data_IF_960533837723
#
_entry.id   IF_960533837723
#
_cell.length_a   1.000
_cell.length_b   1.000
_cell.length_c   1.000
_cell.angle_alpha   90.00
_cell.angle_beta   90.00
_cell.angle_gamma   90.00
#
_symmetry.space_group_name_H-M   'P 1'
#
loop_
_entity.id
_entity.type
_entity.pdbx_description
1 polymer ?
#
# COMPACT_ATOMS: atom_id res chain seq x y z
N UNK A 1 -24.45 0.62 -15.34
CA UNK A 1 -23.91 1.11 -13.68
C UNK A 1 -22.93 1.18 -14.08
N UNK A 2 -21.85 1.72 -13.17
CA UNK A 2 -20.42 2.11 -13.73
C UNK A 2 -20.19 1.31 -12.26
N UNK A 3 -19.46 0.29 -12.21
CA UNK A 3 -18.76 -0.42 -11.39
C UNK A 3 -16.64 -0.24 -11.38
N UNK A 4 -16.88 0.48 -9.87
CA UNK A 4 -15.31 0.70 -9.69
C UNK A 4 -14.74 -0.29 -8.70
N UNK A 5 -13.85 -0.99 -9.39
CA UNK A 5 -13.07 -2.35 -8.96
C UNK A 5 -11.36 -2.27 -9.08
N UNK A 6 -10.73 -0.91 -9.16
CA UNK A 6 -9.43 -0.16 -9.03
C UNK A 6 -9.26 0.37 -7.91
N UNK A 7 -9.94 -0.30 -6.62
CA UNK A 7 -9.74 0.37 -5.38
C UNK A 7 -8.44 0.36 -4.67
N UNK A 8 -7.66 -0.28 -4.80
CA UNK A 8 -6.27 -0.32 -4.44
C UNK A 8 -5.43 0.50 -5.91
N UNK A 9 -5.80 1.18 -6.89
CA UNK A 9 -4.74 2.24 -7.39
C UNK A 9 -5.06 3.85 -6.85
N UNK A 10 -6.82 3.26 -6.63
CA UNK A 10 -7.19 4.66 -5.69
C UNK A 10 -8.41 4.66 -5.51
N UNK A 11 -8.62 5.64 -4.19
CA UNK A 11 -10.31 5.51 -3.67
C UNK A 11 -11.13 6.86 -3.84
N UNK A 12 -12.13 6.71 -3.92
CA UNK A 12 -12.83 7.95 -4.31
C UNK A 12 -12.57 8.76 -2.92
N UNK A 13 -12.55 9.82 -2.73
CA UNK A 13 -12.61 10.55 -1.36
C UNK A 13 -13.82 11.01 -0.62
N UNK A 14 -14.25 10.45 0.48
CA UNK A 14 -14.90 10.40 1.62
C UNK A 14 -15.64 11.88 1.35
N UNK A 15 -17.37 12.15 1.32
CA UNK A 15 -18.04 12.85 1.55
C UNK A 15 -17.60 14.25 2.43
N UNK A 16 -17.50 13.43 3.62
CA UNK A 16 -17.24 14.66 4.79
C UNK A 16 -15.76 15.09 4.43
N UNK A 17 -14.45 13.75 4.13
CA UNK A 17 -13.56 14.81 3.97
C UNK A 17 -13.68 16.06 2.89
N UNK A 18 -14.70 16.21 1.81
CA UNK A 18 -14.46 17.09 0.41
C UNK A 18 -15.41 17.86 1.31
N UNK A 19 -16.07 17.71 1.81
CA UNK A 19 -16.75 18.84 2.61
C UNK A 19 -15.55 19.95 3.85
N UNK A 20 -15.23 19.21 4.50
CA UNK A 20 -13.57 19.50 5.39
C UNK A 20 -12.60 20.24 4.37
N UNK A 21 -12.23 19.48 3.47
CA UNK A 21 -11.13 20.57 2.41
C UNK A 21 -12.11 21.64 1.94
N UNK A 22 -13.03 21.44 1.00
CA UNK A 22 -13.75 22.85 0.68
C UNK A 22 -13.38 23.79 2.09
N UNK A 23 -13.88 23.70 2.71
CA UNK A 23 -13.79 24.56 3.92
C UNK A 23 -12.26 25.16 4.36
N UNK A 24 -11.35 24.38 4.44
CA UNK A 24 -9.92 24.70 4.25
C UNK A 24 -9.24 25.22 3.09
N UNK A 25 -9.82 24.85 2.18
CA UNK A 25 -9.12 26.12 1.27
C UNK A 25 -9.91 27.70 1.01
N UNK A 26 -11.31 27.65 1.68
CA UNK A 26 -12.04 28.91 1.31
C UNK A 26 -12.43 30.12 2.53
N UNK A 27 -12.47 29.25 3.79
CA UNK A 27 -12.62 29.84 5.20
C UNK A 27 -11.71 29.95 5.92
N UNK A 28 -11.09 28.85 6.04
CA UNK A 28 -9.56 28.68 7.40
C UNK A 28 -8.21 28.12 6.46
N UNK A 29 -8.09 28.76 5.64
CA UNK A 29 -6.90 29.00 4.39
C UNK A 29 -5.68 29.71 4.88
N UNK A 30 -5.38 29.15 6.29
CA UNK A 30 -4.07 30.44 7.40
C UNK A 30 -2.82 29.50 6.77
N UNK A 31 -1.45 30.03 6.86
CA UNK A 31 -0.70 29.23 6.82
C UNK A 31 -0.72 29.25 8.59
N UNK A 32 -0.04 27.96 8.79
CA UNK A 32 -0.04 27.40 10.53
C UNK A 32 1.44 27.96 10.42
N UNK A 33 2.35 28.76 9.50
CA UNK A 33 3.63 29.10 10.36
C UNK A 33 3.47 31.03 10.67
N UNK A 34 2.18 30.88 10.45
CA UNK A 34 1.97 32.66 10.85
C UNK A 34 1.72 32.65 11.75
N UNK A 35 1.30 34.09 12.71
CA UNK A 35 1.51 34.23 14.38
C UNK A 35 -0.11 34.81 14.32
N UNK A 36 -0.84 35.16 13.38
CA UNK A 36 -1.93 35.51 13.23
C UNK A 36 -3.25 34.37 13.62
N UNK A 37 -4.06 34.91 14.04
CA UNK A 37 -5.18 33.96 14.23
C UNK A 37 -5.69 33.04 13.38
N UNK A 38 -5.53 33.34 11.79
CA UNK A 38 -5.77 32.58 10.90
C UNK A 38 -4.80 31.61 10.61
N UNK A 39 -3.73 31.40 10.94
CA UNK A 39 -2.39 30.89 11.35
C UNK A 39 -2.40 29.80 12.57
N UNK A 40 -2.71 30.32 13.64
CA UNK A 40 -3.49 29.18 14.46
C UNK A 40 -4.24 28.07 14.39
N UNK A 41 -5.50 28.61 13.44
CA UNK A 41 -6.60 27.85 13.54
C UNK A 41 -5.81 26.84 12.65
N UNK A 42 -5.40 27.34 11.51
CA UNK A 42 -4.96 26.20 10.89
C UNK A 42 -4.03 25.28 11.17
N UNK A 43 -2.91 25.65 11.58
CA UNK A 43 -2.15 24.75 13.18
C UNK A 43 -2.77 23.85 13.52
N UNK A 44 -3.88 24.31 14.25
CA UNK A 44 -5.15 23.74 15.12
C UNK A 44 -5.49 21.86 13.99
N UNK A 45 -5.61 22.42 12.83
CA UNK A 45 -6.31 21.40 12.16
C UNK A 45 -5.07 20.48 11.59
N UNK A 46 -3.51 20.89 11.22
CA UNK A 46 -2.80 20.05 11.39
C UNK A 46 -2.42 18.91 12.64
N UNK A 47 -2.49 19.53 14.35
CA UNK A 47 -2.50 18.85 15.43
C UNK A 47 -3.36 17.94 15.36
N UNK A 48 -4.46 18.41 15.31
CA UNK A 48 -6.13 17.07 14.73
C UNK A 48 -5.97 16.28 14.01
N UNK A 49 -5.73 16.63 13.12
CA UNK A 49 -4.60 15.21 12.45
C UNK A 49 -4.11 14.45 12.35
N UNK A 50 -2.99 14.73 13.28
CA UNK A 50 -1.75 14.28 13.69
C UNK A 50 -2.80 13.15 14.75
N UNK A 51 -3.10 13.70 15.98
CA UNK A 51 -4.43 12.88 16.63
C UNK A 51 -5.41 12.14 16.59
N UNK A 52 -5.59 12.49 15.41
CA UNK A 52 -6.78 11.04 14.47
C UNK A 52 -5.94 9.97 14.35
N UNK A 53 -5.04 10.01 13.34
CA UNK A 53 -4.11 9.25 12.83
C UNK A 53 -3.25 8.69 14.19
N UNK A 54 -3.25 9.28 15.01
CA UNK A 54 -2.22 8.92 16.13
C UNK A 54 -3.63 7.36 17.12
N UNK A 55 -4.45 8.20 16.91
CA UNK A 55 -5.43 7.38 17.70
C UNK A 55 -5.67 5.80 16.58
N UNK A 56 -6.11 6.11 15.82
CA UNK A 56 -6.11 4.85 14.98
C UNK A 56 -4.22 3.62 14.99
N UNK A 57 -3.61 4.27 15.55
CA UNK A 57 -2.26 3.12 15.25
C UNK A 57 -1.80 3.07 16.92
N UNK A 58 -2.40 3.82 17.85
CA UNK A 58 -2.88 3.85 19.37
C UNK A 58 -1.00 3.81 19.33
N UNK A 59 -0.41 5.16 19.14
CA UNK A 59 1.21 5.80 19.11
C UNK A 59 0.77 6.87 19.60
N UNK A 60 2.25 7.99 19.92
CA UNK A 60 2.37 9.22 20.04
C UNK A 60 2.04 10.04 18.90
N UNK A 61 1.17 11.46 18.83
CA UNK A 61 0.86 12.50 17.80
C UNK A 61 1.97 13.01 17.22
N UNK A 62 3.41 12.78 18.07
CA UNK A 62 4.46 13.80 17.57
C UNK A 62 5.52 12.62 16.85
N UNK A 63 5.05 11.07 16.75
CA UNK A 63 5.85 10.11 16.25
C UNK A 63 5.18 9.85 14.80
N UNK A 64 4.37 11.17 14.06
CA UNK A 64 3.86 11.04 12.75
C UNK A 64 4.87 12.64 11.69
N UNK A 65 5.58 12.30 10.56
CA UNK A 65 5.92 13.36 9.32
C UNK A 65 4.76 13.32 8.63
N UNK A 66 4.17 14.36 8.05
CA UNK A 66 3.31 14.55 7.34
C UNK A 66 4.27 14.85 5.77
N UNK A 67 3.50 13.74 5.14
CA UNK A 67 4.33 13.83 3.52
C UNK A 67 3.30 14.19 2.34
N UNK A 68 3.69 13.88 1.08
CA UNK A 68 3.00 14.33 0.02
C UNK A 68 2.65 13.01 -0.17
N UNK A 69 2.57 11.72 0.06
CA UNK A 69 1.96 10.41 -0.49
C UNK A 69 3.06 9.65 0.19
N UNK A 70 2.74 8.35 -0.21
CA UNK A 70 3.35 6.86 0.14
C UNK A 70 4.79 7.35 -0.68
N UNK A 71 4.95 7.26 -1.63
CA UNK A 71 6.59 7.57 -2.37
C UNK A 71 7.16 8.41 -1.38
N UNK A 72 6.75 9.52 -1.24
CA UNK A 72 7.86 10.53 -0.31
C UNK A 72 7.95 10.09 0.94
N UNK A 73 7.12 9.40 1.53
CA UNK A 73 7.04 8.49 3.54
C UNK A 73 8.08 7.25 2.85
N UNK A 74 7.90 6.28 1.64
CA UNK A 74 8.90 5.51 1.53
C UNK A 74 10.55 5.61 1.32
N UNK A 75 10.65 7.14 0.41
CA UNK A 75 12.34 7.46 0.04
C UNK A 75 12.55 8.16 1.54
N UNK A 76 12.15 8.85 2.28
CA UNK A 76 12.67 9.18 3.47
C UNK A 76 12.59 8.43 4.59
N UNK A 77 12.04 7.28 4.74
CA UNK A 77 12.05 6.03 5.75
C UNK A 77 13.32 4.99 5.35
N UNK A 78 13.74 5.25 3.99
CA UNK A 78 14.94 4.28 3.53
C UNK A 78 16.16 5.03 2.88
N UNK A 79 16.06 6.31 2.65
CA UNK A 79 17.20 7.44 2.67
C UNK A 79 17.66 8.13 3.95
N UNK A 80 17.04 8.65 4.47
CA UNK A 80 16.57 9.27 5.75
C UNK A 80 17.25 7.75 7.00
N UNK A 81 16.90 6.71 6.73
CA UNK A 81 17.87 5.76 7.51
C UNK A 81 19.17 5.31 7.03
N UNK A 82 19.10 5.26 5.86
CA UNK A 82 20.51 4.67 5.26
C UNK A 82 21.57 6.41 5.83
N UNK A 83 21.19 7.13 5.58
CA UNK A 83 21.76 8.52 5.89
C UNK A 83 22.01 8.87 7.40
N UNK A 84 21.78 8.63 7.96
CA UNK A 84 21.93 8.82 9.82
C UNK A 84 22.32 7.40 9.92
N UNK A 85 22.52 6.40 9.17
CA UNK A 85 23.02 5.03 10.02
C UNK A 85 24.41 5.02 9.44
N UNK A 86 24.76 5.72 8.29
CA UNK A 86 26.25 5.29 7.73
C UNK A 86 27.53 4.95 7.84
N UNK A 87 27.80 5.57 9.54
CA UNK A 87 28.61 5.29 9.93
C UNK A 87 28.37 4.11 11.30
N UNK A 88 27.38 3.26 11.04
CA UNK A 88 27.31 2.12 11.58
C UNK A 88 26.78 0.52 11.24
N UNK A 89 26.47 0.94 9.71
CA UNK A 89 26.71 -0.41 8.43
C UNK A 89 26.18 0.67 6.95
N UNK A 90 26.51 -0.55 6.03
CA UNK A 90 25.74 -0.14 5.24
C UNK A 90 24.75 -1.46 4.76
N UNK A 91 24.12 -1.98 4.68
CA UNK A 91 23.61 -2.91 4.62
C UNK A 91 22.21 -2.95 4.84
N UNK A 92 21.13 -3.05 3.94
CA UNK A 92 19.68 -3.10 4.06
C UNK A 92 19.21 -4.09 3.59
N UNK A 93 18.40 -4.68 3.60
CA UNK A 93 17.61 -5.57 3.02
C UNK A 93 15.98 -5.42 2.64
N UNK A 94 15.21 -5.84 1.78
CA UNK A 94 13.68 -5.60 1.61
C UNK A 94 13.37 -6.74 0.57
N UNK A 95 12.24 -6.72 -0.06
CA UNK A 95 11.71 -7.90 -0.72
C UNK A 95 11.95 -8.08 -2.27
N UNK A 96 11.21 -9.07 -3.02
CA UNK A 96 11.40 -9.19 -4.42
C UNK A 96 10.27 -8.20 -5.10
N UNK A 97 9.14 -7.93 -3.74
CA UNK A 97 7.70 -7.94 -4.26
C UNK A 97 7.39 -6.42 -4.03
N UNK A 98 8.22 -5.30 -3.54
CA UNK A 98 7.63 -4.25 -2.77
C UNK A 98 7.59 -3.72 -3.86
N UNK A 99 6.72 -2.39 -3.78
CA UNK A 99 6.42 -1.07 -4.40
C UNK A 99 7.66 -1.07 -5.10
N UNK A 100 7.25 -0.33 -6.58
CA UNK A 100 8.54 0.78 -7.12
C UNK A 100 8.93 1.89 -6.62
N UNK A 101 8.43 2.54 -5.41
CA UNK A 101 8.92 3.07 -5.01
C UNK A 101 9.99 2.63 -3.62
N UNK A 102 9.75 1.59 -3.60
CA UNK A 102 10.89 1.21 -2.25
C UNK A 102 12.21 0.56 -3.33
N UNK A 103 11.78 -0.36 -4.50
CA UNK A 103 12.77 -0.61 -5.59
C UNK A 103 13.70 0.32 -5.69
N UNK A 104 13.21 1.46 -6.39
CA UNK A 104 13.85 2.34 -7.34
C UNK A 104 14.68 3.15 -6.13
N UNK A 105 14.19 3.27 -4.54
CA UNK A 105 14.85 3.77 -3.45
C UNK A 105 16.42 2.91 -3.01
N UNK A 106 16.00 1.42 -3.51
CA UNK A 106 16.89 0.63 -2.96
C UNK A 106 17.96 0.51 -4.31
N UNK A 107 17.81 0.65 -5.30
CA UNK A 107 19.01 0.64 -6.28
C UNK A 107 19.68 1.79 -6.50
N UNK A 108 18.98 3.11 -6.36
CA UNK A 108 19.82 4.28 -5.61
C UNK A 108 20.59 4.38 -4.90
N UNK A 109 20.02 3.56 -3.87
CA UNK A 109 21.19 3.78 -2.30
C UNK A 109 21.85 2.48 -2.92
N UNK A 110 22.16 1.81 -3.65
CA UNK A 110 22.82 0.61 -4.39
C UNK A 110 24.23 1.67 -5.02
N UNK A 111 23.56 2.36 -6.02
CA UNK A 111 24.48 3.28 -6.45
C UNK A 111 25.22 4.54 -5.28
N UNK A 112 24.90 4.71 -4.65
CA UNK A 112 25.54 5.41 -3.01
C UNK A 112 26.53 4.61 -2.73
N UNK A 113 27.19 3.17 -2.51
CA UNK A 113 27.55 2.29 -2.08
C UNK A 113 26.89 1.67 -1.12
N UNK A 114 25.61 1.62 -0.62
CA UNK A 114 24.81 0.47 0.25
C UNK A 114 24.98 -1.12 -0.59
N UNK A 115 24.88 -1.99 0.20
CA UNK A 115 24.89 -3.47 -0.36
C UNK A 115 23.43 -3.48 0.23
N UNK A 116 22.56 -4.29 -0.97
CA UNK A 116 20.98 -4.31 -1.26
C UNK A 116 20.70 -5.94 -1.30
N UNK A 117 19.78 -5.95 -0.25
CA UNK A 117 19.61 -7.76 -0.33
C UNK A 117 18.14 -8.21 -0.55
N UNK A 118 17.93 -7.92 -1.49
CA UNK A 118 16.26 -8.49 -1.83
C UNK A 118 15.73 -10.09 -1.38
N UNK A 119 14.94 -10.46 -0.46
CA UNK A 119 14.22 -11.51 -0.22
C UNK A 119 13.18 -11.83 -1.27
N UNK A 120 13.54 -12.93 -1.58
CA UNK A 120 12.35 -14.30 -2.35
C UNK A 120 11.16 -14.31 -1.77
N UNK A 121 10.36 -14.98 -2.47
CA UNK A 121 8.92 -15.29 -1.93
C UNK A 121 8.86 -16.75 -2.32
N UNK A 122 7.99 -17.16 -1.73
CA UNK A 122 7.55 -18.66 -2.35
C UNK A 122 6.07 -17.94 -3.00
N UNK A 123 5.13 -19.22 -3.69
CA UNK A 123 4.17 -19.16 -4.72
C UNK A 123 2.95 -18.44 -4.50
N UNK A 124 2.96 -17.92 -3.32
CA UNK A 124 1.99 -17.04 -2.75
C UNK A 124 2.07 -15.96 -2.26
N UNK A 125 3.42 -15.39 -2.82
CA UNK A 125 4.19 -13.86 -2.45
C UNK A 125 4.90 -13.76 -0.72
N UNK A 126 4.89 -14.79 -0.33
CA UNK A 126 5.36 -14.45 1.39
C UNK A 126 6.98 -14.38 1.53
N UNK A 127 7.56 -13.86 2.27
CA UNK A 127 8.56 -14.21 2.78
C UNK A 127 9.29 -15.50 3.42
N UNK A 128 10.53 -15.96 3.08
CA UNK A 128 10.87 -16.99 4.57
C UNK A 128 11.68 -15.78 5.44
N UNK A 129 11.19 -16.38 6.84
CA UNK A 129 11.75 -15.88 7.90
C UNK A 129 12.82 -16.36 8.03
N UNK A 130 13.91 -17.82 7.09
CA UNK A 130 14.76 -18.30 7.52
C UNK A 130 15.63 -17.61 6.64
N UNK A 131 15.27 -17.47 5.31
CA UNK A 131 16.25 -16.40 4.87
C UNK A 131 16.20 -15.37 4.79
N UNK A 132 14.85 -14.54 5.42
CA UNK A 132 15.59 -13.11 6.34
C UNK A 132 16.33 -13.37 7.21
N UNK A 133 16.44 -14.57 8.48
CA UNK A 133 17.65 -14.93 9.40
C UNK A 133 18.64 -14.89 9.08
N UNK A 134 19.34 -15.65 7.69
CA UNK A 134 20.86 -15.53 6.99
C UNK A 134 21.04 -14.17 6.22
N UNK A 135 20.24 -13.56 6.10
CA UNK A 135 20.20 -12.39 4.95
C UNK A 135 20.90 -11.16 6.47
N UNK A 136 20.65 -11.17 7.18
CA UNK A 136 21.15 -10.36 8.48
C UNK A 136 22.05 -10.50 8.81
N UNK A 137 23.08 -10.06 9.04
CA UNK A 137 24.23 -9.36 9.44
C UNK A 137 24.59 -8.45 10.43
N UNK A 138 25.60 -7.77 11.11
CA UNK A 138 25.86 -6.86 11.53
C UNK A 138 25.86 -5.37 11.70
N UNK A 139 26.08 -5.39 10.06
CA UNK A 139 26.65 -4.12 9.18
C UNK A 139 24.77 -3.91 8.71
N UNK A 140 23.93 -4.35 9.20
CA UNK A 140 22.41 -4.15 8.82
C UNK A 140 21.96 -3.12 9.17
N UNK A 141 21.46 -2.19 8.48
CA UNK A 141 20.98 -0.79 9.42
C UNK A 141 19.50 -0.89 9.18
N UNK A 142 19.10 -0.99 8.00
CA UNK A 142 17.56 -1.27 7.74
C UNK A 142 16.88 -2.86 7.12
N UNK A 143 15.67 -2.74 7.39
CA UNK A 143 15.09 -3.94 6.42
C UNK A 143 13.25 -3.21 6.49
N UNK A 144 13.12 -3.44 4.98
CA UNK A 144 11.78 -2.84 4.67
C UNK A 144 11.14 -3.88 4.35
N UNK A 145 10.02 -3.98 4.61
CA UNK A 145 9.13 -5.27 4.19
C UNK A 145 7.49 -4.34 3.76
N UNK A 146 6.94 -4.45 2.83
CA UNK A 146 5.95 -4.33 2.66
C UNK A 146 4.41 -5.05 3.21
N UNK A 147 3.76 -4.35 3.54
CA UNK A 147 2.95 -5.31 4.51
C UNK A 147 1.90 -5.95 3.86
N UNK A 148 1.19 -5.62 3.04
CA UNK A 148 -0.01 -6.25 1.69
C UNK A 148 0.53 -6.02 0.70
N UNK A 149 0.88 -6.56 -0.11
CA UNK A 149 1.59 -7.01 -1.49
C UNK A 149 0.05 -6.18 -2.55
N UNK A 150 0.28 -5.04 -3.47
CA UNK A 150 -0.74 -4.37 -4.09
C UNK A 150 -1.38 -5.16 -4.87
N UNK A 151 -0.25 -6.04 -5.65
CA UNK A 151 -0.61 -7.14 -7.06
C UNK A 151 -1.29 -7.91 -6.51
N UNK A 152 -1.17 -9.30 -5.34
CA UNK A 152 -2.41 -10.19 -4.98
C UNK A 152 -2.10 -10.30 -3.80
N UNK A 153 -2.39 -9.27 -3.11
CA UNK A 153 -3.05 -9.33 -1.69
C UNK A 153 -2.24 -9.82 -0.58
N UNK A 154 -1.23 -10.34 -0.71
CA UNK A 154 -0.50 -11.57 0.14
C UNK A 154 0.22 -10.53 1.42
N UNK A 155 -0.54 -10.81 2.68
CA UNK A 155 -0.22 -10.49 3.65
C UNK A 155 1.45 -11.04 4.18
N UNK A 156 2.33 -9.87 4.48
CA UNK A 156 3.97 -10.20 4.99
C UNK A 156 3.80 -10.87 6.48
N UNK A 157 4.78 -11.43 6.87
CA UNK A 157 4.40 -11.96 8.49
C UNK A 157 5.51 -10.80 9.06
N UNK A 158 5.03 -9.64 9.67
CA UNK A 158 5.50 -8.56 9.61
C UNK A 158 5.70 -8.75 10.97
N UNK A 159 4.72 -8.90 12.22
CA UNK A 159 5.61 -9.09 14.07
C UNK A 159 6.58 -10.29 13.85
N UNK A 160 6.60 -11.20 13.05
CA UNK A 160 7.29 -12.43 13.39
C UNK A 160 8.73 -11.69 12.93
N UNK A 161 8.80 -11.45 11.48
CA UNK A 161 9.89 -10.48 10.88
C UNK A 161 10.23 -9.37 11.79
N UNK A 162 10.05 -8.74 12.51
CA UNK A 162 10.81 -7.74 13.13
C UNK A 162 10.70 -8.15 14.66
N UNK A 163 10.17 -8.79 15.04
CA UNK A 163 11.26 -9.85 16.44
C UNK A 163 11.96 -10.32 16.14
N UNK A 164 11.92 -11.14 15.27
CA UNK A 164 13.62 -11.87 14.27
C UNK A 164 14.65 -10.71 14.01
N UNK A 165 14.41 -9.73 13.36
CA UNK A 165 15.66 -8.42 12.72
C UNK A 165 15.56 -7.72 14.52
N UNK A 166 15.01 -7.61 15.45
CA UNK A 166 15.33 -6.73 16.66
C UNK A 166 16.21 -8.01 17.35
N UNK A 167 15.98 -9.22 17.71
CA UNK A 167 16.72 -10.13 17.96
C UNK A 167 18.13 -10.31 17.79
N UNK A 168 17.96 -10.51 16.33
CA UNK A 168 19.31 -10.57 15.81
C UNK A 168 20.41 -9.28 15.79
N UNK A 169 19.62 -8.22 15.26
CA UNK A 169 20.28 -7.03 14.78
C UNK A 169 19.47 -5.67 15.82
N UNK A 170 19.82 -5.37 17.09
CA UNK A 170 18.64 -4.36 18.04
C UNK A 170 18.79 -3.00 17.37
N UNK A 171 20.24 -2.63 16.54
CA UNK A 171 20.13 -1.45 16.24
C UNK A 171 19.64 -0.95 14.54
N UNK A 172 19.84 -2.41 14.06
CA UNK A 172 18.36 -2.29 12.78
C UNK A 172 17.09 -1.80 12.52
N UNK A 173 17.09 -0.59 11.99
CA UNK A 173 15.11 -0.09 11.83
C UNK A 173 14.45 -1.49 11.13
N UNK A 174 13.36 -1.41 11.13
CA UNK A 174 12.48 -1.80 10.76
C UNK A 174 11.84 -0.99 10.28
N UNK A 175 11.12 -1.13 8.87
CA UNK A 175 10.54 -0.69 7.76
C UNK A 175 9.27 -0.92 7.12
N UNK A 176 8.34 -0.67 7.55
CA UNK A 176 6.88 -1.37 6.64
C UNK A 176 6.24 -0.14 5.55
N UNK A 177 6.18 -0.73 4.28
CA UNK A 177 5.46 0.13 3.36
C UNK A 177 3.47 -0.72 3.67
N UNK A 178 2.94 0.36 4.23
CA UNK A 178 1.82 -0.22 4.93
C UNK A 178 0.46 0.59 3.81
N UNK A 179 0.74 0.87 2.31
CA UNK A 179 -0.04 1.62 2.14
C UNK A 179 -1.14 1.01 1.43
N UNK A 180 -1.21 -0.44 1.33
CA UNK A 180 -2.29 -1.17 0.97
C UNK A 180 -3.13 -1.60 2.21
N UNK A 181 -2.28 -1.77 3.33
CA UNK A 181 -2.89 -2.51 4.63
C UNK A 181 -3.41 -1.24 5.62
N UNK A 182 -3.17 -0.12 5.52
CA UNK A 182 -3.64 0.74 6.52
C UNK A 182 -5.04 1.11 6.41
N UNK A 183 -5.82 1.08 7.41
CA UNK A 183 -7.76 0.70 7.29
C UNK A 183 -8.02 -0.54 6.69
N UNK A 184 -6.80 -1.59 6.33
CA UNK A 184 -7.48 -2.79 6.10
C UNK A 184 -7.22 -4.07 6.89
N UNK A 185 -6.33 -3.49 7.20
CA UNK A 185 -5.42 -4.90 8.89
C UNK A 185 -5.18 -3.66 9.86
N UNK A 186 -5.44 -4.30 11.01
CA UNK A 186 -5.49 -3.98 12.05
C UNK A 186 -4.09 -3.86 12.06
N UNK A 187 -3.38 -2.84 12.50
CA UNK A 187 -1.73 -2.19 12.49
C UNK A 187 -1.58 -1.56 14.02
N UNK A 188 -0.61 -1.86 14.72
CA UNK A 188 -0.10 -1.48 16.17
C UNK A 188 1.33 -1.75 16.04
N UNK A 189 2.22 -0.62 15.59
CA UNK A 189 3.50 -0.55 15.16
C UNK A 189 4.17 -0.76 16.35
N UNK A 190 3.93 -0.26 17.34
CA UNK A 190 4.64 -0.43 19.00
C UNK A 190 4.14 -2.08 19.40
N UNK A 191 3.49 -2.70 19.47
CA UNK A 191 3.26 -4.10 19.58
C UNK A 191 3.77 -5.13 18.45
N UNK A 192 4.15 -4.53 17.27
CA UNK A 192 4.22 -5.74 16.41
C UNK A 192 5.71 -4.82 16.05
N UNK A 193 6.59 -4.44 16.49
CA UNK A 193 7.99 -3.80 16.61
C UNK A 193 8.14 -3.10 15.23
N UNK A 194 7.05 -2.38 14.90
CA UNK A 194 7.44 -1.71 13.34
C UNK A 194 8.20 -0.47 13.91
N UNK A 195 9.73 0.27 13.18
CA UNK A 195 9.94 1.62 13.97
C UNK A 195 9.50 2.71 12.95
N UNK A 196 9.48 2.35 11.52
CA UNK A 196 9.11 3.34 10.38
C UNK A 196 7.97 2.55 9.68
N UNK A 197 6.60 3.20 9.49
CA UNK A 197 5.34 2.52 8.62
C UNK A 197 5.15 4.22 7.75
N UNK A 198 4.67 3.50 6.58
CA UNK A 198 4.49 4.76 5.21
C UNK A 198 2.92 4.35 4.92
N UNK A 199 2.87 5.40 4.88
CA UNK A 199 1.05 5.45 4.37
C UNK A 199 0.72 6.21 3.60
N UNK A 200 -0.19 6.18 2.49
CA UNK A 200 -0.96 7.15 1.51
C UNK A 200 -2.27 7.45 1.59
N UNK A 201 -2.63 8.65 1.80
CA UNK A 201 -4.61 9.12 2.11
C UNK A 201 -5.28 8.10 1.05
N UNK A 202 -4.78 8.93 -0.06
CA UNK A 202 -5.90 8.06 -1.22
C UNK A 202 -6.13 6.59 -1.43
N UNK A 203 -5.50 5.55 -0.28
CA UNK A 203 -5.66 4.22 -0.66
C UNK A 203 -6.88 3.87 0.64
N UNK A 204 -7.47 4.71 1.12
CA UNK A 204 -8.70 4.63 2.60
C UNK A 204 -9.43 5.88 2.56
N UNK A 205 -10.04 6.40 1.48
CA UNK A 205 -10.71 7.30 1.36
C UNK A 205 -10.70 8.99 1.39
N UNK A 206 -9.01 9.28 1.46
CA UNK A 206 -8.38 10.35 1.60
C UNK A 206 -8.00 11.20 0.48
N UNK A 207 -7.95 12.14 0.60
CA UNK A 207 -7.39 13.04 -0.35
C UNK A 207 -5.80 12.66 -1.21
N UNK A 208 -5.60 12.77 -2.88
CA UNK A 208 -4.26 12.67 -2.94
C UNK A 208 -3.30 13.74 -2.58
N UNK A 209 -2.07 13.91 -2.98
CA UNK A 209 -1.17 14.30 -2.51
C UNK A 209 -1.23 14.46 -0.88
N UNK A 210 -1.57 13.53 0.06
CA UNK A 210 -1.34 13.42 1.64
C UNK A 210 -0.79 12.28 1.66
N UNK A 211 -0.39 12.19 2.51
CA UNK A 211 0.31 10.78 3.27
C UNK A 211 1.06 11.18 5.00
N UNK A 212 1.50 9.91 5.47
CA UNK A 212 2.64 10.40 5.85
C UNK A 212 3.64 9.17 6.60
N UNK A 213 4.50 9.04 7.30
CA UNK A 213 5.48 8.55 8.24
C UNK A 213 5.41 8.36 9.36
N UNK A 214 4.92 7.27 10.19
CA UNK A 214 5.30 7.13 11.42
C UNK A 214 6.86 6.37 11.39
N UNK A 215 7.23 7.38 12.57
CA UNK A 215 8.49 7.01 12.91
C UNK A 215 8.86 7.06 14.61
N UNK A 216 9.24 6.34 14.81
CA UNK A 216 9.43 5.89 16.27
C UNK A 216 10.38 6.97 16.58
N UNK A 217 9.92 7.59 17.92
CA UNK A 217 10.79 8.25 19.04
C UNK A 217 12.66 7.37 19.19
N UNK A 218 12.12 6.13 18.82
CA UNK A 218 13.77 5.38 19.11
C UNK A 218 14.67 6.10 17.84
N UNK A 219 13.83 6.32 16.71
CA UNK A 219 14.51 6.39 15.51
C UNK A 219 15.32 7.61 14.97
N UNK A 220 16.74 7.55 14.67
CA UNK A 220 17.12 8.81 14.25
C UNK A 220 17.23 8.96 12.77
N UNK A 221 16.33 9.82 11.68
CA UNK A 221 16.76 9.96 10.77
C UNK A 221 17.21 11.00 10.05
N UNK A 222 17.62 11.36 9.34
CA UNK A 222 18.02 11.98 8.28
C UNK A 222 17.62 12.76 7.62
N UNK A 223 16.92 14.33 7.71
CA UNK A 223 16.06 15.10 6.49
C UNK A 223 16.41 15.00 5.28
N UNK A 224 15.14 15.08 4.30
CA UNK A 224 15.56 14.51 2.85
C UNK A 224 15.10 15.78 1.74
N UNK A 225 14.51 16.79 2.80
CA UNK A 225 13.67 17.82 2.05
C UNK A 225 13.89 18.73 3.05
N UNK A 226 14.92 19.78 2.76
CA UNK A 226 15.17 20.59 3.68
C UNK A 226 14.54 21.92 2.73
N UNK A 227 14.83 23.47 4.03
CA UNK A 227 13.74 24.60 4.12
C UNK A 227 13.75 25.09 5.50
N UNK A 228 12.59 25.67 5.68
CA UNK A 228 11.89 26.44 6.67
C UNK A 228 11.93 25.78 7.80
N UNK A 229 11.94 24.57 7.74
CA UNK A 229 11.79 24.03 9.62
C UNK A 229 10.48 23.60 9.45
N UNK A 230 9.72 23.09 8.88
CA UNK A 230 8.41 22.31 9.17
C UNK A 230 8.31 21.19 9.84
N UNK A 231 7.36 20.61 10.07
CA UNK A 231 7.14 19.15 10.78
C UNK A 231 9.01 19.17 11.67
N UNK A 232 9.25 19.68 12.47
CA UNK A 232 10.19 19.81 13.74
C UNK A 232 11.52 19.61 12.63
N UNK A 233 11.65 20.18 11.32
CA UNK A 233 13.04 19.97 10.36
C UNK A 233 13.09 18.95 9.76
N UNK A 234 12.16 18.27 9.99
CA UNK A 234 12.21 16.65 9.02
C UNK A 234 11.73 16.69 7.72
N UNK A 235 10.51 17.51 7.43
CA UNK A 235 10.02 17.77 6.00
C UNK A 235 9.53 19.47 5.96
N UNK A 236 10.65 20.08 5.43
CA UNK A 236 10.37 21.78 4.95
C UNK A 236 9.30 21.52 4.29
N UNK A 237 8.61 22.92 4.38
CA UNK A 237 8.09 23.07 2.88
C UNK A 237 6.57 24.36 3.71
N UNK A 238 5.54 24.54 3.03
CA UNK A 238 4.37 25.07 3.84
C UNK A 238 3.69 23.81 4.13
N UNK A 239 2.38 23.16 4.89
CA UNK A 239 1.94 22.39 5.25
C UNK A 239 0.65 22.42 4.15
N UNK A 240 0.40 21.45 3.79
CA UNK A 240 -0.90 21.18 2.47
C UNK A 240 -1.86 20.63 4.15
N UNK A 241 -2.84 22.27 4.78
CA UNK A 241 -3.11 22.10 5.77
C UNK A 241 -4.74 20.82 5.26
N UNK A 242 -5.56 21.57 4.07
CA UNK A 242 -6.69 20.98 3.75
C UNK A 242 -6.07 19.16 3.28
N UNK A 243 -4.96 19.09 2.63
CA UNK A 243 -4.23 17.54 2.53
C UNK A 243 -4.35 16.37 4.07
N UNK A 244 -3.62 17.09 4.85
CA UNK A 244 -3.56 16.72 6.23
C UNK A 244 -4.35 16.82 7.05
N UNK A 245 -5.75 17.36 7.04
CA UNK A 245 -7.09 17.44 7.74
C UNK A 245 -7.92 16.18 7.18
N UNK A 246 -7.94 15.89 5.85
CA UNK A 246 -8.76 15.32 5.18
C UNK A 246 -8.15 13.97 5.52
N UNK A 247 -6.98 13.94 5.49
CA UNK A 247 -6.06 12.78 5.73
C UNK A 247 -6.45 11.91 7.30
N UNK A 248 -6.75 12.69 8.03
CA UNK A 248 -6.89 12.42 9.56
C UNK A 248 -8.46 12.33 9.59
N UNK A 249 -9.24 12.79 9.23
CA UNK A 249 -10.43 12.38 9.17
C UNK A 249 -10.82 11.46 7.77
N UNK A 250 -10.13 11.14 6.97
CA UNK A 250 -10.37 9.59 6.38
C UNK A 250 -9.70 8.48 7.28
N UNK A 251 -8.75 9.00 8.07
CA UNK A 251 -8.03 7.82 8.75
C UNK A 251 -9.03 7.60 10.14
N UNK A 252 -9.56 8.38 10.53
CA UNK A 252 -10.45 8.68 11.89
C UNK A 252 -11.77 7.42 11.19
N UNK A 253 -11.99 8.01 9.89
CA UNK A 253 -13.41 6.92 9.27
C UNK A 253 -13.05 5.92 8.71
N UNK A 254 -11.71 5.33 8.36
CA UNK A 254 -11.27 3.88 8.32
C UNK A 254 -11.87 2.88 8.95
N UNK A 255 -11.26 3.47 10.18
CA UNK A 255 -10.91 2.44 11.53
C UNK A 255 -12.61 2.99 12.44
N UNK A 256 -13.47 3.57 11.98
CA UNK A 256 -14.71 3.51 12.12
C UNK A 256 -15.35 2.38 11.91
N UNK A 257 -15.87 0.90 13.04
CA UNK A 257 -16.51 0.15 12.62
C UNK A 257 -15.86 -0.88 11.44
N UNK A 258 -13.92 -0.91 11.96
CA UNK A 258 -13.33 -1.75 11.83
C UNK A 258 -13.69 -2.95 11.23
N UNK A 259 -14.04 -4.03 12.42
CA UNK A 259 -14.08 -5.27 12.35
C UNK A 259 -15.74 -5.56 11.04
N UNK A 260 -16.74 -4.84 11.22
CA UNK A 260 -17.69 -4.83 10.20
C UNK A 260 -17.32 -4.54 8.96
N UNK A 261 -16.27 -3.73 8.60
CA UNK A 261 -15.74 -3.25 7.15
C UNK A 261 -15.06 -4.46 6.72
N UNK A 262 -14.06 -5.09 7.60
CA UNK A 262 -13.44 -6.15 7.06
C UNK A 262 -14.23 -7.50 6.43
N UNK A 263 -15.54 -7.74 7.76
CA UNK A 263 -16.02 -8.61 7.54
C UNK A 263 -16.80 -8.53 6.05
N UNK A 264 -17.41 -7.18 5.91
CA UNK A 264 -18.22 -6.72 4.81
C UNK A 264 -17.04 -7.18 3.58
N UNK A 265 -15.66 -7.01 3.51
CA UNK A 265 -14.71 -6.95 2.58
C UNK A 265 -14.49 -8.15 2.12
N UNK A 266 -14.72 -9.05 3.25
CA UNK A 266 -14.37 -10.88 3.33
C UNK A 266 -15.36 -11.53 2.64
N UNK A 267 -17.06 -10.89 2.75
CA UNK A 267 -17.71 -11.47 2.09
C UNK A 267 -18.06 -11.15 0.71
N UNK A 268 -17.56 -10.01 0.18
CA UNK A 268 -17.85 -9.36 -1.42
C UNK A 268 -16.48 -10.53 -2.04
N UNK A 269 -15.22 -10.62 -1.22
CA UNK A 269 -14.17 -11.24 -2.33
C UNK A 269 -14.36 -12.31 -1.83
N UNK A 270 -15.10 -13.36 -1.14
CA UNK A 270 -16.09 -14.62 -1.32
C UNK A 270 -16.93 -14.72 -2.18
N UNK A 271 -17.77 -13.99 -2.71
CA UNK A 271 -19.11 -13.06 -3.47
C UNK A 271 -18.68 -13.78 -4.91
N UNK A 272 -17.01 -12.83 -5.04
CA UNK A 272 -16.40 -12.70 -6.11
C UNK A 272 -15.85 -13.93 -6.38
N UNK A 273 -15.43 -14.72 -5.59
CA UNK A 273 -14.08 -15.76 -5.80
C UNK A 273 -15.28 -16.86 -6.01
N UNK A 274 -16.11 -16.99 -5.79
CA UNK A 274 -17.09 -18.26 -6.24
C UNK A 274 -17.64 -17.80 -7.63
N UNK A 275 -17.98 -16.32 -8.02
CA UNK A 275 -18.33 -16.55 -9.47
C UNK A 275 -17.05 -16.63 -10.63
N UNK A 276 -15.87 -16.32 -10.03
CA UNK A 276 -14.86 -16.24 -10.96
C UNK A 276 -14.52 -17.80 -10.75
N UNK A 277 -14.48 -18.63 -9.98
CA UNK A 277 -14.28 -20.18 -9.97
C UNK A 277 -14.98 -21.06 -11.01
N UNK A 278 -16.68 -20.41 -11.10
CA UNK A 278 -17.16 -21.10 -12.60
C UNK A 278 -16.75 -20.45 -13.66
N UNK A 279 -15.93 -19.76 -13.98
CA UNK A 279 -14.77 -19.18 -14.83
C UNK A 279 -13.89 -20.82 -15.53
N UNK A 280 -14.01 -20.63 -17.02
CA UNK A 280 -12.92 -21.58 -17.32
C UNK A 280 -11.73 -20.88 -17.85
N UNK A 281 -10.46 -21.90 -17.28
CA UNK A 281 -9.22 -21.56 -17.22
C UNK A 281 -8.81 -20.14 -17.04
N UNK A 282 -9.34 -19.84 -15.92
CA UNK A 282 -8.82 -18.90 -14.81
C UNK A 282 -7.87 -19.61 -13.79
N UNK A 283 -7.13 -18.46 -12.97
CA UNK A 283 -6.28 -19.04 -11.77
C UNK A 283 -6.15 -17.75 -10.82
N UNK A 284 -6.40 -18.04 -9.64
CA UNK A 284 -5.66 -16.68 -8.30
C UNK A 284 -4.52 -16.90 -8.55
N UNK A 285 -4.44 -15.67 -8.19
CA UNK A 285 -2.70 -15.42 -7.55
C UNK A 285 -2.38 -14.84 -6.42
N UNK A 286 -1.63 -15.32 -5.57
CA UNK A 286 -1.68 -15.68 -4.15
C UNK A 286 -2.30 -16.68 -3.69
N UNK A 287 -3.42 -16.33 -2.33
CA UNK A 287 -4.12 -16.97 -1.67
C UNK A 287 -5.17 -16.96 -2.14
N UNK A 288 -5.87 -18.45 -2.56
CA UNK A 288 -7.28 -18.51 -2.41
C UNK A 288 -8.12 -19.27 -1.60
N UNK A 289 -8.75 -18.89 -0.73
CA UNK A 289 -9.67 -19.62 0.31
C UNK A 289 -10.44 -20.63 -0.05
N UNK A 290 -10.68 -20.85 -1.48
CA UNK A 290 -11.33 -21.87 -2.30
C UNK A 290 -10.66 -22.90 -2.02
N UNK A 291 -8.76 -22.81 -2.42
CA UNK A 291 -8.23 -24.45 -2.82
C UNK A 291 -7.44 -24.03 -1.21
N UNK A 292 -7.44 -23.33 -0.93
CA UNK A 292 -6.06 -23.36 0.76
C UNK A 292 -6.96 -23.58 1.93
N UNK A 293 -8.03 -23.02 2.07
CA UNK A 293 -9.23 -23.40 3.06
C UNK A 293 -9.24 -21.73 4.14
N UNK A 294 -10.08 -21.83 4.57
CA UNK A 294 -10.43 -20.87 5.62
C UNK A 294 -8.96 -20.20 6.45
N UNK A 295 -8.02 -20.97 6.56
CA UNK A 295 -6.83 -20.68 7.61
C UNK A 295 -6.40 -19.70 6.66
N UNK A 296 -6.18 -19.02 5.32
CA UNK A 296 -5.42 -18.12 4.42
C UNK A 296 -5.62 -16.83 4.64
N UNK A 297 -7.29 -16.94 5.25
CA UNK A 297 -7.50 -15.56 5.80
C UNK A 297 -7.15 -14.29 6.24
N UNK A 298 -6.43 -14.76 7.24
CA UNK A 298 -5.14 -13.80 8.12
C UNK A 298 -4.04 -13.36 7.54
N UNK A 299 -3.99 -14.18 5.77
CA UNK A 299 -2.64 -13.98 5.15
C UNK A 299 -2.89 -13.58 4.29
N UNK A 300 -3.78 -13.20 3.59
CA UNK A 300 -4.06 -12.15 2.17
C UNK A 300 -5.12 -10.77 2.85
N UNK A 301 -5.52 -10.15 2.34
CA UNK A 301 -6.02 -8.82 1.99
C UNK A 301 -7.09 -9.15 1.90
N UNK A 302 -8.44 -8.59 2.26
CA UNK A 302 -9.85 -8.72 1.93
C UNK A 302 -10.37 -8.14 0.25
N UNK A 303 -9.51 -6.98 0.55
CA UNK A 303 -10.26 -6.30 -0.56
C UNK A 303 -9.09 -6.24 -2.54
N UNK A 304 -8.12 -7.46 -2.31
CA UNK A 304 -7.77 -7.62 -3.55
C UNK A 304 -7.91 -9.17 -3.61
N UNK A 305 -7.94 -8.96 -5.29
CA UNK A 305 -8.02 -10.37 -5.91
C UNK A 305 -7.24 -10.32 -7.39
N UNK A 306 -6.19 -10.92 -7.54
CA UNK A 306 -5.29 -10.97 -8.15
C UNK A 306 -6.12 -12.33 -9.85
N UNK A 307 -6.42 -12.47 -10.93
CA UNK A 307 -6.98 -13.67 -11.36
C UNK A 307 -6.35 -13.22 -12.80
N UNK A 308 -5.62 -14.49 -13.22
CA UNK A 308 -4.79 -14.54 -14.63
C UNK A 308 -5.70 -14.95 -15.34
N UNK A 309 -6.43 -15.17 -16.40
CA UNK A 309 -7.10 -15.29 -17.64
C UNK A 309 -6.37 -15.88 -18.87
N UNK A 310 -6.43 -17.82 -18.91
CA UNK A 310 -5.49 -18.33 -19.75
C UNK A 310 -5.87 -17.46 -21.21
N UNK A 311 -5.00 -17.32 -22.19
CA UNK A 311 -5.39 -16.84 -23.52
C UNK A 311 -6.36 -15.92 -23.61
N UNK A 312 -5.71 -15.23 -23.12
CA UNK A 312 -6.49 -13.45 -23.07
C UNK A 312 -5.06 -12.65 -22.64
N UNK A 313 -4.83 -11.36 -23.54
CA UNK A 313 -4.51 -10.84 -23.11
C UNK A 313 -4.91 -9.38 -22.11
N UNK A 314 -4.24 -9.46 -20.66
CA UNK A 314 -4.70 -8.26 -19.83
C UNK A 314 -5.63 -6.95 -20.52
N UNK A 315 -4.50 -6.29 -21.61
CA UNK A 315 -4.84 -5.33 -22.08
C UNK A 315 -6.04 -4.98 -22.67
N UNK A 316 -6.30 -5.91 -23.58
CA UNK A 316 -7.19 -6.29 -24.27
C UNK A 316 -8.74 -6.36 -23.58
N UNK A 317 -8.93 -7.46 -22.29
CA UNK A 317 -9.21 -7.44 -21.48
C UNK A 317 -10.22 -6.31 -20.53
N UNK A 318 -9.00 -5.46 -20.29
CA UNK A 318 -9.22 -4.26 -19.36
C UNK A 318 -9.98 -3.44 -20.20
N UNK A 319 -9.58 -3.40 -21.50
CA UNK A 319 -10.22 -1.70 -22.32
C UNK A 319 -11.46 -2.72 -22.49
N UNK A 320 -11.81 -4.14 -23.13
CA UNK A 320 -13.04 -4.46 -23.45
C UNK A 320 -14.12 -4.63 -22.02
N UNK A 321 -13.59 -4.47 -20.31
CA UNK A 321 -14.49 -4.27 -19.21
C UNK A 321 -14.59 -2.62 -19.23
N UNK A 322 -13.39 -2.09 -19.30
CA UNK A 322 -14.16 -0.29 -19.29
C UNK A 322 -14.75 0.19 -20.60
N UNK A 323 -15.20 -0.32 -21.21
CA UNK A 323 -16.01 -0.12 -22.66
C UNK A 323 -17.54 -0.43 -21.83
N UNK A 324 -17.44 -1.72 -21.02
CA UNK A 324 -18.66 -1.39 -20.37
C UNK A 324 -18.87 -1.01 -19.14
N UNK A 325 -17.96 -0.28 -18.49
CA UNK A 325 -18.29 0.91 -17.18
C UNK A 325 -17.55 -0.35 -16.23
N UNK A 326 -16.81 -0.95 -16.14
CA UNK A 326 -16.37 -1.84 -15.43
C UNK A 326 -14.37 -1.95 -15.52
N UNK A 327 -13.89 -0.80 -14.04
CA UNK A 327 -12.75 -0.70 -13.98
C UNK A 327 -12.19 -1.49 -13.25
N UNK A 328 -10.86 -1.89 -13.79
CA UNK A 328 -9.99 -2.73 -13.39
C UNK A 328 -8.71 -2.43 -13.41
N UNK A 329 -7.42 -3.18 -12.94
CA UNK A 329 -6.20 -2.42 -13.31
C UNK A 329 -5.22 -4.25 -13.78
N UNK A 330 -4.35 -3.91 -14.83
CA UNK A 330 -3.47 -5.08 -14.86
C UNK A 330 -2.29 -4.95 -14.27
N UNK A 331 -1.77 -6.10 -13.91
CA UNK A 331 -0.11 -5.71 -13.09
C UNK A 331 1.09 -5.14 -14.14
N UNK A 332 0.80 -4.69 -15.35
CA UNK A 332 1.42 -3.43 -15.76
C UNK A 332 1.05 -2.70 -15.87
N UNK A 333 0.17 -1.83 -15.37
CA UNK A 333 -0.02 -0.22 -15.10
C UNK A 333 0.48 0.09 -14.96
N UNK A 334 1.03 0.31 -14.19
CA UNK A 334 2.32 1.29 -13.21
C UNK A 334 3.58 1.83 -14.17
N UNK A 335 3.98 1.27 -15.42
CA UNK A 335 5.24 2.05 -15.80
C UNK A 335 4.38 2.54 -17.56
N UNK A 336 3.82 3.54 -17.06
CA UNK A 336 3.05 4.47 -18.13
C UNK A 336 4.06 4.48 -19.48
N UNK A 337 5.06 4.05 -19.86
CA UNK A 337 6.02 4.02 -21.40
C UNK A 337 6.52 2.80 -21.55
N UNK A 338 6.49 1.95 -20.83
CA UNK A 338 6.86 -0.18 -21.30
C UNK A 338 6.26 -0.55 -20.84
N UNK A 339 5.70 -1.66 -21.82
CA UNK A 339 5.19 -3.01 -21.20
C UNK A 339 6.20 -3.93 -20.54
N UNK A 340 6.24 -3.48 -19.33
CA UNK A 340 7.12 -4.68 -18.11
C UNK A 340 6.30 -5.44 -17.61
N UNK A 341 6.34 -6.64 -17.67
CA UNK A 341 6.32 -7.73 -17.09
C UNK A 341 5.88 -7.28 -15.35
N UNK A 342 5.20 -7.72 -14.61
CA UNK A 342 4.83 -7.65 -13.41
C UNK A 342 5.77 -8.44 -12.76
N UNK A 343 7.03 -7.67 -11.78
CA UNK A 343 7.80 -8.09 -11.64
C UNK A 343 6.97 -9.19 -9.97
N UNK A 344 6.53 -8.38 -9.62
CA UNK A 344 5.80 -9.34 -8.26
C UNK A 344 5.22 -10.60 -9.04
N UNK A 345 4.45 -11.05 -9.73
CA UNK A 345 4.48 -11.86 -10.47
C UNK A 345 5.26 -13.00 -11.05
N UNK A 346 6.45 -12.46 -11.69
CA UNK A 346 7.22 -13.21 -11.96
C UNK A 346 8.35 -13.29 -10.77
N UNK A 347 8.44 -12.64 -9.70
CA UNK A 347 8.71 -13.58 -8.37
C UNK A 347 8.21 -14.45 -7.56
N UNK A 348 6.48 -14.60 -7.62
CA UNK A 348 5.93 -15.80 -7.54
C UNK A 348 6.09 -16.84 -8.12
N UNK A 349 6.84 -17.22 -9.26
CA UNK A 349 7.31 -17.90 -10.67
C UNK A 349 6.13 -18.12 -11.53
N UNK A 350 5.83 -17.23 -11.32
CA UNK A 350 4.28 -17.28 -12.69
C UNK A 350 4.74 -17.40 -14.13
N UNK A 351 4.20 -18.01 -14.92
CA UNK A 351 4.33 -18.77 -16.02
C UNK A 351 4.09 -17.21 -16.77
N UNK A 352 4.96 -16.79 -18.06
CA UNK A 352 4.64 -15.60 -18.62
C UNK A 352 3.30 -15.21 -19.08
N UNK A 353 2.96 -16.54 -19.60
CA UNK A 353 1.42 -16.52 -20.27
C UNK A 353 0.36 -16.24 -19.35
N UNK A 354 0.30 -16.53 -18.08
CA UNK A 354 -0.21 -15.89 -17.41
C UNK A 354 -0.13 -14.50 -16.27
N UNK A 355 0.82 -14.40 -16.56
CA UNK A 355 1.40 -12.55 -16.27
C UNK A 355 0.77 -11.99 -17.10
N UNK A 356 0.80 -11.99 -18.51
CA UNK A 356 0.26 -11.17 -19.78
C UNK A 356 -1.30 -11.28 -19.75
N UNK A 357 -2.06 -12.39 -18.71
CA UNK A 357 -3.28 -12.44 -19.17
C UNK A 357 -4.28 -11.94 -17.57
N UNK A 358 -3.23 -11.13 -16.78
CA UNK A 358 -3.68 -11.51 -15.23
C UNK A 358 -4.31 -9.78 -15.10
N UNK A 359 -5.24 -9.93 -14.21
CA UNK A 359 -5.96 -8.50 -14.09
C UNK A 359 -6.39 -8.48 -12.59
N UNK A 360 -6.45 -7.69 -11.97
CA UNK A 360 -6.35 -7.15 -10.30
C UNK A 360 -7.46 -6.60 -10.34
N UNK A 361 -8.24 -6.65 -9.64
CA UNK A 361 -9.86 -6.46 -8.93
C UNK A 361 -9.44 -5.59 -7.23
N UNK A 362 -9.78 -4.78 -7.40
CA UNK A 362 -9.99 -4.51 -6.03
C UNK A 362 -11.09 -3.83 -5.38
N UNK A 363 -11.33 -3.57 -4.21
CA UNK A 363 -12.93 -3.71 -3.30
C UNK A 363 -12.73 -2.42 -2.19
N UNK A 364 -13.84 -1.89 -2.00
CA UNK A 364 -13.41 -1.15 -0.91
C UNK A 364 -15.10 -1.20 -0.10
N UNK A 365 -15.30 -0.76 0.99
CA UNK A 365 -16.83 -0.42 2.05
C UNK A 365 -17.65 -0.29 1.52
N UNK A 366 -17.58 0.34 0.02
CA UNK A 366 -19.03 0.90 -1.07
C UNK A 366 -19.09 0.21 -1.78
N UNK A 367 -17.84 -1.35 -2.24
CA UNK A 367 -18.43 -1.90 -3.31
C UNK A 367 -19.56 -2.59 -3.19
N UNK A 368 -20.65 -2.72 -3.83
CA UNK A 368 -21.92 -3.58 -3.59
C UNK A 368 -21.88 -4.97 -4.66
N UNK A 369 -22.40 -5.65 -4.41
CA UNK A 369 -22.44 -7.19 -5.13
C UNK A 369 -23.20 -6.72 -6.74
N UNK A 370 -24.17 -6.03 -6.52
CA UNK A 370 -24.53 -5.66 -8.14
C UNK A 370 -23.20 -5.29 -8.99
N UNK A 371 -22.27 -4.82 -8.66
CA UNK A 371 -20.99 -4.07 -9.10
C UNK A 371 -20.32 -5.26 -9.59
N UNK A 372 -20.04 -6.43 -8.88
CA UNK A 372 -19.63 -7.64 -8.87
C UNK A 372 -20.53 -8.63 -9.65
N UNK A 373 -21.66 -8.47 -9.57
CA UNK A 373 -22.17 -9.51 -10.73
C UNK A 373 -21.92 -8.58 -12.46
N UNK A 374 -22.21 -7.18 -12.48
CA UNK A 374 -21.64 -6.88 -13.92
C UNK A 374 -21.01 -7.13 -14.11
N UNK A 375 -19.34 -7.27 -13.52
CA UNK A 375 -18.01 -7.68 -13.39
C UNK A 375 -18.20 -9.13 -14.19
N UNK A 376 -18.57 -9.89 -13.10
CA UNK A 376 -18.89 -11.68 -13.33
C UNK A 376 -19.67 -11.99 -14.61
N UNK A 377 -20.60 -10.91 -14.82
CA UNK A 377 -21.33 -11.55 -16.18
C UNK A 377 -20.53 -10.78 -17.32
N UNK A 378 -19.96 -9.69 -17.64
CA UNK A 378 -19.04 -8.96 -18.55
C UNK A 378 -17.83 -10.56 -18.66
N UNK A 379 -17.22 -10.61 -18.25
CA UNK A 379 -16.82 -11.89 -18.06
C UNK A 379 -16.87 -13.12 -18.76
N UNK A 380 -17.80 -13.57 -17.94
CA UNK A 380 -18.64 -14.50 -18.84
C UNK A 380 -19.21 -14.70 -20.32
N UNK A 381 -19.14 -12.74 -20.94
CA UNK A 381 -19.50 -12.66 -21.70
C UNK A 381 -17.73 -12.63 -22.99
N UNK A 382 -17.01 -11.92 -22.63
CA UNK A 382 -16.28 -11.86 -22.96
C UNK A 382 -15.03 -12.70 -23.28
N UNK A 383 -14.89 -13.26 -22.46
CA UNK A 383 -13.62 -14.19 -22.25
C UNK A 383 -13.60 -15.67 -23.75
N UNK A 384 -14.75 -16.34 -23.75
CA UNK A 384 -15.19 -16.91 -25.07
C UNK A 384 -14.81 -16.33 -26.11
N UNK A 385 -15.45 -14.98 -26.32
CA UNK A 385 -15.11 -14.55 -27.64
C UNK A 385 -13.53 -13.86 -27.77
N UNK A 386 -12.68 -13.30 -27.08
CA UNK A 386 -11.75 -12.72 -26.68
C UNK A 386 -10.81 -14.09 -27.26
N UNK A 387 -10.91 -15.03 -26.75
CA UNK A 387 -9.69 -16.28 -26.53
C UNK A 387 -9.64 -17.08 -27.88
N UNK A 388 -11.17 -16.81 -29.58
CA UNK A 388 -11.08 -16.86 -30.50
C UNK A 388 -10.17 -16.11 -31.23
N UNK A 389 -10.16 -15.08 -30.79
CA UNK A 389 -8.97 -14.17 -31.33
C UNK A 389 -7.56 -14.55 -31.34
N UNK A 390 -6.96 -15.37 -29.88
CA UNK A 390 -5.88 -15.60 -29.69
C UNK A 390 -5.20 -17.16 -30.15
N UNK A 391 -6.02 -16.99 -30.66
CA UNK A 391 -6.07 -18.90 -30.78
C UNK A 391 -5.06 -19.39 -32.50
N UNK A 392 -5.34 -17.86 -33.27
CA UNK A 392 -4.67 -17.73 -34.42
C UNK A 392 -3.30 -17.15 -34.90
#
# INVERSE_FOLDING_TARGET
MEAYLDNSATTRVDAQVQELMKKLMDVDFGNPSSRHQKGVVAEGYIKEARQKIAATLKVDPKEFIITSGGTESNNMALIGTALAAKRKGNHIITTAVEHPSVKATASFLEEQGFRITFLSVDSRGQISLEELKEALTPDTILVSIMYVNNEIGTIQPIEEAAKLVHATVPCAVFHVDAIQAYGKVMIRPKQQGIDLLSVSSHKFHGPKGAGFLYCSSKVNLHPIIFGGGQQSGMRSGTENVPGAAGMGLAAQLAYQKFEQKKAHLNELRRYFLEGIHKLDDVSINGWDETADGEECIERRAPHIVSVSFTGVRSEVLLNALSDRGIYVSSGSACSSNHPALSSTLQAIGLDKKLIEGTLRFSFCENTTKEELDQALKALQELLPMLRRYTRR
#
